data_IF_272757090934
#
_entry.id   IF_272757090934
#
_cell.length_a   1.000
_cell.length_b   1.000
_cell.length_c   1.000
_cell.angle_alpha   90.00
_cell.angle_beta   90.00
_cell.angle_gamma   90.00
#
_symmetry.space_group_name_H-M   'P 1'
#
loop_
_entity.id
_entity.type
_entity.pdbx_description
1 polymer ?
#
# COMPACT_ATOMS: atom_id res chain seq x y z
N UNK A 1 -15.19 0.84 -4.65
CA UNK A 1 -14.44 1.71 -5.14
C UNK A 1 -13.06 0.96 -4.69
N UNK A 2 -12.34 -0.05 -5.37
CA UNK A 2 -10.95 -0.05 -4.56
C UNK A 2 -9.37 0.36 -5.83
N UNK A 3 -8.61 0.32 -5.05
CA UNK A 3 -7.59 1.24 -5.87
C UNK A 3 -6.24 0.42 -5.45
N UNK A 4 -5.44 -0.05 -5.88
CA UNK A 4 -4.09 -0.51 -5.45
C UNK A 4 -3.27 0.12 -5.27
N UNK A 5 -2.76 0.51 -4.27
CA UNK A 5 -2.01 1.63 -3.39
C UNK A 5 -0.62 2.18 -3.84
N UNK A 6 -0.08 0.73 -4.36
CA UNK A 6 1.21 0.71 -4.43
C UNK A 6 1.65 0.66 -5.83
N UNK A 7 0.90 0.01 -6.40
CA UNK A 7 1.92 -0.69 -8.42
C UNK A 7 2.41 0.07 -8.90
N UNK A 8 1.93 1.15 -9.00
CA UNK A 8 2.76 2.17 -9.48
C UNK A 8 4.34 2.37 -9.15
N UNK A 9 4.29 2.23 -7.63
CA UNK A 9 5.93 2.24 -7.35
C UNK A 9 6.63 1.40 -7.75
N UNK A 10 5.87 0.17 -7.98
CA UNK A 10 6.53 -1.49 -8.02
C UNK A 10 7.19 -1.15 -9.48
N UNK A 11 6.01 -0.94 -10.36
CA UNK A 11 6.26 -0.59 -12.25
C UNK A 11 7.94 -0.23 -12.53
N UNK A 12 8.41 0.44 -11.22
CA UNK A 12 9.79 1.39 -11.94
C UNK A 12 10.59 0.84 -11.19
N UNK A 13 10.59 -0.55 -10.68
CA UNK A 13 11.46 -1.57 -9.59
C UNK A 13 11.65 -2.87 -10.45
N UNK A 14 10.34 -3.32 -10.55
CA UNK A 14 9.87 -4.83 -10.76
C UNK A 14 9.63 -4.94 -12.45
N UNK A 15 9.91 -4.75 -13.60
CA UNK A 15 9.19 -4.50 -14.97
C UNK A 15 9.05 -5.71 -15.26
N UNK A 16 9.84 -6.98 -14.76
CA UNK A 16 9.95 -8.46 -15.40
C UNK A 16 8.89 -9.12 -14.23
N UNK A 17 8.05 -8.78 -13.38
CA UNK A 17 6.85 -9.24 -12.73
C UNK A 17 6.25 -8.93 -12.37
N UNK A 18 5.58 -7.27 -12.97
CA UNK A 18 4.32 -6.44 -12.89
C UNK A 18 3.20 -6.90 -13.16
N UNK A 19 3.53 -7.39 -14.36
CA UNK A 19 1.88 -8.42 -15.24
C UNK A 19 1.55 -9.92 -14.25
N UNK A 20 2.63 -10.29 -14.10
CA UNK A 20 2.30 -11.66 -13.39
C UNK A 20 1.91 -11.43 -11.69
N UNK A 21 2.32 -10.03 -10.87
CA UNK A 21 1.62 -9.43 -9.83
C UNK A 21 0.32 -9.20 -9.73
N UNK A 22 -0.15 -8.11 -10.89
CA UNK A 22 -1.27 -7.71 -11.54
C UNK A 22 -2.22 -8.57 -11.74
N UNK A 23 -1.62 -9.67 -12.92
CA UNK A 23 -3.42 -10.58 -12.97
C UNK A 23 -3.34 -11.28 -11.60
N UNK A 24 -2.03 -11.73 -10.72
CA UNK A 24 -2.79 -12.19 -9.39
C UNK A 24 -3.33 -11.79 -8.52
N UNK A 25 -3.04 -10.51 -8.60
CA UNK A 25 -4.68 -9.24 -7.58
C UNK A 25 -5.27 -9.29 -8.51
N UNK A 26 -5.61 -9.37 -9.64
CA UNK A 26 -7.05 -8.89 -10.30
C UNK A 26 -8.17 -10.16 -10.12
N UNK A 27 -7.13 -11.29 -10.12
CA UNK A 27 -7.71 -13.17 -9.82
C UNK A 27 -7.93 -12.70 -8.43
N UNK A 28 -7.02 -12.44 -7.21
CA UNK A 28 -7.53 -12.74 -6.17
C UNK A 28 -8.85 -11.84 -5.85
N UNK A 29 -9.01 -10.65 -5.82
CA UNK A 29 -10.53 -9.65 -6.33
C UNK A 29 -11.26 -10.15 -6.98
N UNK A 30 -10.66 -10.84 -8.10
CA UNK A 30 -12.01 -11.06 -8.98
C UNK A 30 -12.91 -12.35 -8.20
N UNK A 31 -12.07 -13.14 -7.67
CA UNK A 31 -12.62 -14.43 -7.03
C UNK A 31 -13.87 -14.06 -5.58
N UNK A 32 -12.75 -13.13 -5.07
CA UNK A 32 -13.36 -12.57 -3.60
C UNK A 32 -15.07 -12.05 -3.92
N UNK A 33 -15.08 -10.97 -4.86
CA UNK A 33 -16.33 -10.56 -5.63
C UNK A 33 -17.06 -10.99 -5.82
N UNK A 34 -16.70 -12.44 -6.93
CA UNK A 34 -17.68 -13.22 -7.16
C UNK A 34 -18.01 -14.41 -6.04
N UNK A 35 -17.57 -15.05 -5.55
CA UNK A 35 -17.88 -15.11 -4.48
C UNK A 35 -19.10 -14.82 -3.52
N UNK A 36 -19.11 -13.32 -3.49
CA UNK A 36 -20.26 -12.90 -3.24
C UNK A 36 -21.22 -12.27 -4.11
N UNK A 37 -21.33 -13.00 -5.57
CA UNK A 37 -22.49 -12.75 -6.27
C UNK A 37 -22.47 -11.77 -6.77
N UNK A 38 -20.94 -10.92 -6.66
CA UNK A 38 -20.78 -9.45 -7.29
C UNK A 38 -20.14 -9.63 -8.61
N UNK A 39 -19.79 -8.56 -9.19
CA UNK A 39 -18.95 -7.99 -10.21
C UNK A 39 -18.28 -7.17 -10.13
N UNK A 40 -17.17 -7.32 -11.05
CA UNK A 40 -15.74 -6.47 -10.59
C UNK A 40 -15.35 -6.25 -12.05
N UNK A 41 -14.70 -4.92 -12.41
CA UNK A 41 -14.10 -4.24 -13.36
C UNK A 41 -12.97 -3.20 -13.33
N UNK A 42 -11.85 -3.43 -13.68
CA UNK A 42 -11.26 -2.62 -13.77
C UNK A 42 -11.56 -1.42 -14.66
N UNK A 43 -11.59 -0.01 -14.17
CA UNK A 43 -11.89 0.87 -15.12
C UNK A 43 -10.79 2.24 -15.19
N UNK A 44 -10.09 2.22 -14.24
CA UNK A 44 -8.41 2.92 -14.63
C UNK A 44 -7.60 1.47 -14.39
N UNK A 45 -6.29 2.20 -14.49
CA UNK A 45 -4.95 1.81 -14.28
C UNK A 45 -5.30 1.42 -12.81
N UNK A 46 -5.01 0.18 -11.93
CA UNK A 46 -5.21 -0.17 -10.50
C UNK A 46 -6.29 0.15 -9.71
N UNK A 47 -7.72 0.54 -10.95
CA UNK A 47 -8.66 1.12 -10.15
C UNK A 47 -9.76 0.01 -10.49
N UNK A 48 -10.44 -0.55 -9.34
CA UNK A 48 -11.60 -1.32 -9.90
C UNK A 48 -12.76 -1.01 -9.00
N UNK A 49 -13.85 -1.40 -9.90
CA UNK A 49 -15.68 -0.89 -9.28
C UNK A 49 -16.08 -2.32 -9.51
N UNK A 50 -16.58 -2.34 -7.86
CA UNK A 50 -17.07 -3.74 -7.70
C UNK A 50 -18.30 -3.28 -7.23
N UNK A 51 -18.99 -4.82 -7.58
CA UNK A 51 -21.01 -4.00 -7.18
C UNK A 51 -21.32 -5.74 -6.46
N UNK A 52 -22.03 -5.51 -5.78
CA UNK A 52 -22.35 -6.73 -4.62
C UNK A 52 -23.12 -6.66 -3.78
N UNK A 53 -24.07 -7.81 -3.55
CA UNK A 53 -25.49 -7.62 -2.44
C UNK A 53 -24.88 -7.26 -1.41
N UNK A 54 -25.59 -6.58 -0.85
CA UNK A 54 -26.10 -5.94 0.66
C UNK A 54 -25.60 -7.09 1.76
N UNK A 55 -26.54 -8.39 1.34
CA UNK A 55 -26.45 -9.30 2.60
C UNK A 55 -24.63 -10.03 2.37
N UNK A 56 -23.80 -9.77 1.56
CA UNK A 56 -22.11 -10.44 1.82
C UNK A 56 -21.61 -9.44 2.41
N UNK A 57 -22.17 -8.07 2.82
CA UNK A 57 -21.67 -7.47 3.33
C UNK A 57 -20.91 -7.42 4.58
N UNK A 58 -22.28 -7.68 5.68
CA UNK A 58 -22.16 -8.35 7.01
C UNK A 58 -21.02 -9.62 7.28
N UNK A 59 -20.79 -10.47 6.28
CA UNK A 59 -19.50 -11.41 6.06
C UNK A 59 -18.35 -10.97 6.15
N UNK A 60 -18.28 -9.91 5.15
CA UNK A 60 -17.34 -9.18 4.99
C UNK A 60 -16.27 -8.40 6.61
N UNK A 61 -16.96 -7.89 7.40
CA UNK A 61 -17.58 -7.17 8.17
C UNK A 61 -16.35 -7.76 9.26
N UNK A 62 -17.74 -8.88 9.20
CA UNK A 62 -17.09 -10.19 10.57
C UNK A 62 -15.47 -10.40 10.05
N UNK A 63 -15.06 -10.88 9.35
CA UNK A 63 -13.63 -11.36 9.15
C UNK A 63 -12.94 -10.13 8.77
N UNK A 64 -13.44 -9.17 9.43
CA UNK A 64 -12.65 -7.60 9.27
C UNK A 64 -11.81 -7.28 7.74
N UNK A 65 -12.61 -7.92 6.56
CA UNK A 65 -11.97 -7.53 5.27
C UNK A 65 -10.87 -8.14 4.99
N UNK A 66 -10.40 -9.97 5.72
CA UNK A 66 -9.50 -10.42 5.28
C UNK A 66 -8.60 -10.79 3.98
N UNK A 67 -9.43 -10.06 2.82
CA UNK A 67 -8.95 -10.21 1.94
C UNK A 67 -7.44 -9.00 1.29
N UNK A 68 -7.93 -7.84 2.69
CA UNK A 68 -6.71 -7.04 2.81
C UNK A 68 -5.49 -7.99 2.93
N UNK A 69 -5.49 -8.41 3.98
CA UNK A 69 -4.04 -9.49 4.55
C UNK A 69 -4.19 -10.48 2.84
N UNK A 70 -4.55 -10.89 2.42
CA UNK A 70 -4.96 -12.19 1.27
C UNK A 70 -3.87 -11.55 0.29
N UNK A 71 -4.09 -9.83 -0.19
CA UNK A 71 -3.77 -9.41 -1.00
C UNK A 71 -1.88 -9.10 -0.66
N UNK A 72 -2.06 -8.51 0.59
CA UNK A 72 -0.58 -8.44 1.02
C UNK A 72 0.34 -9.25 0.79
N UNK A 73 -0.36 -10.61 1.59
CA UNK A 73 0.76 -11.91 1.38
C UNK A 73 0.50 -12.36 -0.24
N UNK A 74 0.14 -11.94 -1.41
CA UNK A 74 1.25 -12.29 -2.86
C UNK A 74 2.39 -12.15 -2.93
N UNK A 75 2.62 -12.93 -3.07
CA UNK A 75 4.23 -13.60 -3.43
C UNK A 75 4.67 -13.56 -4.94
N UNK A 76 5.57 -12.97 -5.48
CA UNK A 76 5.84 -13.13 -7.13
C UNK A 76 7.19 -13.25 -7.24
N UNK A 77 8.01 -14.30 -7.09
CA UNK A 77 9.22 -14.49 -7.84
C UNK A 77 9.91 -14.60 -5.95
N UNK A 78 11.13 -14.02 -6.30
CA UNK A 78 12.05 -14.35 -4.90
C UNK A 78 11.75 -12.84 -4.10
N UNK A 79 11.51 -11.88 -4.52
CA UNK A 79 11.36 -10.51 -4.24
C UNK A 79 9.96 -10.35 -3.67
N UNK A 80 9.53 -10.37 -2.43
CA UNK A 80 8.16 -10.47 -2.19
C UNK A 80 8.06 -8.54 -1.53
N UNK A 81 7.76 -7.81 -2.46
CA UNK A 81 7.18 -6.48 -2.13
C UNK A 81 5.32 -6.55 -1.54
N UNK A 82 5.10 -5.80 -0.37
CA UNK A 82 3.78 -5.66 0.50
C UNK A 82 3.39 -5.00 -0.66
N UNK A 83 2.13 -5.64 -1.48
CA UNK A 83 1.02 -5.26 -2.15
C UNK A 83 -0.01 -4.59 -1.14
N UNK A 84 -0.83 -3.58 -1.23
CA UNK A 84 -1.88 -3.11 -0.49
C UNK A 84 -3.32 -2.53 -1.33
N UNK A 85 -4.24 -2.77 -0.68
CA UNK A 85 -5.14 -2.21 -1.28
C UNK A 85 -6.19 -1.23 -0.36
N UNK A 86 -6.94 -0.47 -1.28
CA UNK A 86 -7.50 0.69 -0.13
C UNK A 86 -9.25 0.49 -0.95
N UNK A 87 -9.85 -0.04 -0.15
CA UNK A 87 -11.17 0.12 -0.44
C UNK A 87 -12.21 1.40 0.18
N UNK A 88 -13.37 1.88 -1.07
CA UNK A 88 -14.15 3.07 -0.20
C UNK A 88 -15.40 1.92 -0.27
N UNK A 89 -16.30 1.74 0.06
CA UNK A 89 -17.69 0.95 0.09
C UNK A 89 -19.32 2.03 0.65
N UNK A 90 -20.14 1.68 -0.14
CA UNK A 90 -21.20 2.56 0.27
C UNK A 90 -22.25 1.87 0.32
N UNK A 91 -23.23 1.22 1.38
CA UNK A 91 -23.95 0.84 1.63
C UNK A 91 -25.08 2.05 2.02
N UNK A 92 -25.75 2.36 1.18
CA UNK A 92 -26.53 3.81 1.66
C UNK A 92 -27.65 3.24 0.48
N UNK A 93 -28.85 4.48 0.93
CA UNK A 93 -30.15 4.39 0.31
C UNK A 93 -29.39 5.58 -0.59
N UNK A 94 -30.80 5.56 -1.89
CA UNK A 94 -30.31 6.30 -3.40
C UNK A 94 -30.14 5.80 -4.53
N UNK A 95 -29.89 6.72 -5.65
CA UNK A 95 -29.19 6.47 -6.67
C UNK A 95 -27.88 5.55 -6.78
N UNK A 96 -27.65 5.02 -8.16
CA UNK A 96 -26.33 4.94 -8.07
C UNK A 96 -25.27 5.67 -8.05
N UNK A 97 -25.55 6.41 -8.57
CA UNK A 97 -24.57 8.02 -8.47
C UNK A 97 -24.39 8.42 -7.14
N UNK A 98 -25.26 8.43 -6.21
CA UNK A 98 -25.14 9.00 -5.39
C UNK A 98 -24.49 7.41 -4.21
N UNK A 99 -24.42 6.57 -4.64
CA UNK A 99 -23.69 5.59 -4.34
C UNK A 99 -22.54 5.84 -4.66
N UNK A 100 -22.44 6.13 -5.84
CA UNK A 100 -20.65 5.91 -6.24
C UNK A 100 -20.22 6.97 -5.90
N UNK A 101 -20.72 8.57 -5.78
CA UNK A 101 -20.11 9.35 -5.21
C UNK A 101 -19.51 8.90 -3.62
N UNK A 102 -20.20 8.04 -2.43
CA UNK A 102 -19.96 8.13 -1.46
C UNK A 102 -19.03 7.07 -1.06
N UNK A 103 -18.91 5.94 -2.00
CA UNK A 103 -18.16 5.25 -1.86
C UNK A 103 -16.53 5.72 -2.82
N UNK A 104 -16.52 6.61 -3.61
CA UNK A 104 -15.84 7.08 -3.86
C UNK A 104 -14.83 8.30 -2.96
N UNK A 105 -16.13 9.15 -2.12
CA UNK A 105 -15.33 9.72 -1.06
C UNK A 105 -15.02 8.59 -0.14
N UNK A 106 -15.69 7.81 0.67
CA UNK A 106 -14.69 6.43 1.31
C UNK A 106 -13.60 6.23 1.54
N UNK A 107 -13.54 6.16 -0.68
CA UNK A 107 -12.17 5.33 -0.59
C UNK A 107 -10.96 6.67 -0.27
N UNK A 108 -11.08 7.77 -0.83
CA UNK A 108 -10.51 8.80 -0.38
C UNK A 108 -10.56 9.28 0.89
N UNK A 109 -11.06 9.08 2.22
CA UNK A 109 -10.71 8.85 3.22
C UNK A 109 -9.98 7.71 3.69
N UNK A 110 -9.96 6.31 3.03
CA UNK A 110 -9.01 5.54 3.27
C UNK A 110 -7.24 5.54 3.22
N UNK A 111 -7.39 6.24 1.37
CA UNK A 111 -5.99 6.97 1.50
C UNK A 111 -5.66 7.79 1.98
N UNK A 112 -6.37 8.87 2.46
CA UNK A 112 -5.74 10.15 3.27
C UNK A 112 -5.24 9.18 4.67
N UNK A 113 -6.24 8.17 4.99
CA UNK A 113 -5.59 7.56 6.71
C UNK A 113 -4.17 6.89 6.07
N UNK A 114 -3.69 6.22 5.04
CA UNK A 114 -2.70 5.94 4.80
C UNK A 114 -2.70 4.42 3.96
N UNK A 115 -3.86 4.48 3.32
CA UNK A 115 -4.38 3.26 3.01
C UNK A 115 -4.02 1.82 3.80
N UNK A 116 -4.15 0.76 2.67
CA UNK A 116 -4.86 -0.95 3.04
C UNK A 116 -5.61 -0.92 3.94
N UNK A 117 -6.63 -0.13 4.15
CA UNK A 117 -7.84 -0.16 4.65
C UNK A 117 -8.97 -0.23 4.01
N UNK A 118 -10.35 -0.41 4.25
CA UNK A 118 -11.67 -0.16 3.99
C UNK A 118 -12.15 0.80 4.58
N UNK A 119 -13.01 1.73 4.09
CA UNK A 119 -13.50 2.77 4.27
C UNK A 119 -15.13 2.33 4.27
N UNK A 120 -15.89 2.45 4.81
CA UNK A 120 -17.15 2.11 4.88
C UNK A 120 -18.05 2.94 4.97
N UNK A 121 -19.41 3.33 4.10
CA UNK A 121 -20.39 4.14 4.39
C UNK A 121 -21.26 3.48 4.60
N UNK A 122 -22.18 3.32 5.93
CA UNK A 122 -23.10 2.41 6.25
C UNK A 122 -25.03 3.38 6.09
N UNK A 123 -25.61 2.34 6.02
CA UNK A 123 -27.28 3.05 6.23
C UNK A 123 -27.55 3.13 7.16
N UNK A 124 -28.16 4.64 7.97
CA UNK A 124 -28.24 4.37 9.17
C UNK A 124 -26.89 4.83 10.09
N UNK A 125 -25.90 5.01 10.08
CA UNK A 125 -24.65 4.96 10.80
C UNK A 125 -24.00 6.55 10.47
N UNK A 126 -23.74 7.43 11.07
CA UNK A 126 -23.19 8.39 11.05
C UNK A 126 -21.80 8.35 11.03
N UNK A 127 -21.14 8.90 9.94
CA UNK A 127 -19.68 8.83 9.73
C UNK A 127 -19.21 7.46 8.85
N UNK A 128 -17.89 7.21 8.97
CA UNK A 128 -17.18 5.90 8.09
C UNK A 128 -17.01 5.28 8.95
N UNK A 129 -17.14 3.65 8.84
CA UNK A 129 -16.65 3.08 9.84
C UNK A 129 -15.43 2.53 8.94
N UNK A 130 -14.30 1.92 9.60
CA UNK A 130 -13.18 1.44 9.07
C UNK A 130 -12.62 0.26 9.44
N UNK A 131 -11.91 -0.48 8.92
CA UNK A 131 -11.56 -2.24 8.56
C UNK A 131 -9.95 -2.54 8.41
N UNK A 132 -9.25 -2.81 8.53
CA UNK A 132 -8.06 -3.61 8.33
C UNK A 132 -7.48 -2.72 8.51
N UNK A 133 -6.08 -1.78 7.64
CA UNK A 133 -5.21 -1.08 8.34
C UNK A 133 -4.43 -2.02 9.52
N UNK A 134 -3.19 -1.95 9.87
CA UNK A 134 -2.70 -2.08 11.11
C UNK A 134 -2.94 -1.54 12.46
N UNK A 135 -3.68 -2.52 13.12
CA UNK A 135 -4.26 -1.82 14.31
C UNK A 135 -2.96 -2.05 15.43
N UNK A 136 -2.15 -1.52 14.88
CA UNK A 136 -0.65 -1.54 15.84
C UNK A 136 -0.33 0.16 15.74
N UNK A 137 -0.65 0.43 17.25
CA UNK A 137 -0.54 1.71 17.15
C UNK A 137 -0.93 3.04 16.46
N UNK A 138 -1.05 4.08 17.28
CA UNK A 138 -1.48 5.56 17.36
C UNK A 138 -0.48 5.99 16.56
N UNK A 139 1.10 5.67 16.19
CA UNK A 139 2.41 6.41 16.15
C UNK A 139 3.00 6.06 14.27
N UNK A 140 1.71 5.65 13.45
CA UNK A 140 2.41 5.80 12.03
C UNK A 140 1.51 6.41 11.11
N UNK A 141 1.69 7.55 10.76
CA UNK A 141 1.86 8.73 9.37
C UNK A 141 2.52 8.23 8.42
N UNK A 142 3.54 6.87 8.32
CA UNK A 142 4.05 6.52 7.65
C UNK A 142 2.93 6.19 6.15
N UNK A 143 3.30 6.89 5.06
CA UNK A 143 2.58 6.70 4.40
C UNK A 143 3.10 5.23 3.49
N UNK A 144 2.29 4.68 2.82
CA UNK A 144 2.55 3.38 2.10
C UNK A 144 3.29 3.55 1.59
N UNK A 145 3.82 4.41 0.82
CA UNK A 145 5.22 5.14 0.21
C UNK A 145 6.36 4.70 0.83
N UNK A 146 6.53 5.56 1.89
CA UNK A 146 7.49 5.48 2.86
C UNK A 146 7.71 4.35 3.59
N UNK A 147 6.55 3.03 3.37
CA UNK A 147 6.98 1.64 3.63
C UNK A 147 7.56 0.86 2.63
N UNK A 148 6.99 0.91 1.51
CA UNK A 148 7.68 0.06 0.01
C UNK A 148 8.71 0.86 -0.30
N UNK A 149 9.46 2.22 0.04
CA UNK A 149 10.76 2.98 -0.16
C UNK A 149 11.82 2.21 1.22
N UNK A 150 10.92 1.55 2.34
CA UNK A 150 11.81 1.32 3.40
C UNK A 150 11.90 -0.32 2.99
N UNK A 151 11.17 -1.19 2.73
CA UNK A 151 11.18 -2.34 2.19
C UNK A 151 12.23 -2.18 0.75
N UNK A 152 12.10 -1.61 -0.39
CA UNK A 152 13.09 -1.32 -1.76
C UNK A 152 14.51 -1.04 -1.08
N UNK A 153 14.88 -0.30 -0.10
CA UNK A 153 15.98 0.14 0.20
C UNK A 153 16.79 -0.91 0.92
N UNK A 154 15.77 -1.90 1.92
CA UNK A 154 15.80 -3.01 2.69
C UNK A 154 16.87 -3.97 1.88
N UNK A 155 16.05 -4.51 0.67
CA UNK A 155 16.23 -5.18 -0.35
C UNK A 155 17.55 -4.41 -0.80
N UNK A 156 17.54 -3.98 -1.34
CA UNK A 156 19.14 -3.05 -2.02
C UNK A 156 20.32 -3.57 -1.16
N UNK A 157 20.13 -2.92 -0.12
CA UNK A 157 21.29 -3.24 1.18
C UNK A 157 21.66 -4.59 1.47
N UNK A 158 20.54 -5.67 1.24
CA UNK A 158 21.27 -6.81 1.14
C UNK A 158 22.09 -7.32 0.00
N UNK A 159 22.30 -7.31 -1.04
CA UNK A 159 22.96 -6.94 -1.84
C UNK A 159 24.70 -6.47 -2.34
N UNK A 160 24.21 -5.13 -1.99
CA UNK A 160 25.45 -4.33 -2.16
C UNK A 160 26.36 -3.96 -1.30
N UNK A 161 27.83 -4.00 -2.26
CA UNK A 161 29.22 -3.98 -1.03
C UNK A 161 29.46 -2.33 -0.30
N UNK A 162 28.79 -1.47 -1.19
CA UNK A 162 29.26 -0.15 -0.60
C UNK A 162 27.96 0.91 -0.86
N UNK A 163 27.69 1.69 0.23
CA UNK A 163 26.35 2.44 -0.16
C UNK A 163 27.38 3.86 0.20
N UNK A 164 26.81 4.98 -0.75
CA UNK A 164 27.37 6.28 -0.83
C UNK A 164 25.57 7.13 -0.99
N UNK A 165 25.59 7.91 -0.37
CA UNK A 165 24.45 8.72 0.10
C UNK A 165 24.76 10.35 -0.05
N UNK A 166 24.54 11.44 -1.22
CA UNK A 166 24.74 12.30 -2.09
C UNK A 166 23.54 13.07 -1.63
N UNK A 167 23.46 14.35 -0.90
CA UNK A 167 22.45 15.38 -1.63
C UNK A 167 22.97 15.90 -2.74
N UNK A 168 21.71 17.15 -2.92
CA UNK A 168 22.33 18.00 -4.36
C UNK A 168 23.25 18.75 -4.46
N UNK A 169 23.80 19.49 -5.44
CA UNK A 169 24.55 20.43 -5.46
C UNK A 169 24.16 21.56 -4.64
N UNK A 170 25.60 21.85 -3.71
CA UNK A 170 25.54 23.09 -2.67
C UNK A 170 24.49 22.69 -1.58
N UNK A 171 24.81 21.69 -1.01
CA UNK A 171 23.51 21.17 -0.09
C UNK A 171 23.24 22.27 0.89
N UNK A 172 22.05 22.51 1.64
CA UNK A 172 21.42 23.40 2.79
C UNK A 172 21.94 22.25 3.79
N UNK A 173 21.01 22.86 5.01
CA UNK A 173 21.57 22.32 6.35
C UNK A 173 19.79 21.25 6.19
N UNK A 174 18.56 21.14 5.75
CA UNK A 174 17.79 19.78 5.19
C UNK A 174 18.73 18.87 4.31
N UNK A 175 19.49 19.32 3.51
CA UNK A 175 20.18 17.94 2.58
C UNK A 175 21.17 17.20 3.83
N UNK A 176 21.86 18.04 4.63
CA UNK A 176 22.79 17.48 5.19
C UNK A 176 21.97 16.78 6.42
N UNK A 177 20.96 16.86 7.17
CA UNK A 177 20.45 16.45 7.81
C UNK A 177 19.53 15.46 7.47
N UNK A 178 19.23 15.12 6.15
CA UNK A 178 18.58 13.84 5.58
C UNK A 178 19.50 12.74 5.35
N UNK A 179 20.69 13.27 5.18
CA UNK A 179 22.31 12.50 4.77
C UNK A 179 22.03 12.08 5.74
N UNK A 180 22.62 12.25 6.51
CA UNK A 180 22.51 12.57 8.25
C UNK A 180 21.95 11.15 8.76
N UNK A 181 20.43 11.27 8.36
CA UNK A 181 19.02 10.13 8.76
C UNK A 181 19.58 8.92 7.62
N UNK A 182 19.77 9.17 6.65
CA UNK A 182 19.30 8.19 5.55
C UNK A 182 20.76 7.07 6.36
N UNK A 183 22.38 7.98 6.54
CA UNK A 183 22.67 7.32 6.93
C UNK A 183 22.80 6.33 7.91
N UNK A 184 22.09 6.54 9.11
CA UNK A 184 21.40 5.91 10.28
C UNK A 184 20.48 5.13 9.96
N UNK A 185 19.95 4.94 9.29
CA UNK A 185 18.68 4.34 8.55
C UNK A 185 19.46 2.81 7.67
N UNK A 186 20.51 3.14 7.18
CA UNK A 186 21.46 2.40 5.79
C UNK A 186 21.94 1.31 7.36
N UNK A 187 23.02 2.25 8.45
CA UNK A 187 23.78 1.02 9.01
C UNK A 187 22.89 0.47 10.10
N UNK A 188 21.76 0.92 10.04
CA UNK A 188 20.57 0.06 11.47
C UNK A 188 20.01 -1.26 10.45
N UNK A 189 19.53 -0.95 9.16
CA UNK A 189 19.53 -2.22 8.41
C UNK A 189 20.38 -3.13 8.21
N UNK A 190 21.38 -2.76 7.64
CA UNK A 190 23.10 -3.47 7.78
C UNK A 190 23.29 -4.79 8.78
N UNK A 191 23.19 -3.49 9.76
CA UNK A 191 23.76 -4.08 11.42
C UNK A 191 22.52 -5.33 11.57
N UNK A 192 21.37 -5.25 11.70
CA UNK A 192 20.22 -6.07 11.35
C UNK A 192 20.38 -7.48 10.85
N UNK A 193 21.03 -7.41 9.74
CA UNK A 193 20.63 -8.40 8.53
C UNK A 193 22.55 -8.92 8.89
N UNK A 194 23.03 -8.51 9.80
CA UNK A 194 24.76 -8.78 9.94
C UNK A 194 25.87 -8.78 9.20
N UNK A 195 25.89 -7.77 8.57
CA UNK A 195 26.65 -7.11 7.44
C UNK A 195 26.94 -5.62 7.31
N UNK A 196 27.78 -5.68 9.03
CA UNK A 196 28.18 -4.52 9.74
C UNK A 196 29.42 -3.88 8.61
N UNK A 197 29.95 -5.25 7.74
CA UNK A 197 31.61 -4.91 7.19
C UNK A 197 31.11 -3.20 5.39
N UNK A 198 29.73 -3.60 5.32
CA UNK A 198 29.43 -2.62 4.40
C UNK A 198 29.59 -1.27 4.67
N UNK A 199 30.55 -0.47 3.70
CA UNK A 199 31.07 0.59 3.83
C UNK A 199 29.61 1.40 4.06
N UNK A 200 29.15 2.66 4.70
CA UNK A 200 28.29 3.53 4.15
C UNK A 200 29.05 4.48 4.57
N UNK A 201 28.69 5.58 3.18
CA UNK A 201 29.43 7.06 3.02
C UNK A 201 28.79 8.02 2.79
N UNK A 202 28.94 9.20 3.17
CA UNK A 202 28.02 10.85 3.53
C UNK A 202 29.06 11.37 2.43
N UNK A 203 28.64 12.04 0.92
CA UNK A 203 29.37 12.56 -0.15
C UNK A 203 29.26 14.00 0.01
N UNK A 204 29.95 14.85 0.24
CA UNK A 204 28.68 16.35 0.11
C UNK A 204 30.60 17.02 -0.78
N UNK A 205 29.61 18.21 -1.18
CA UNK A 205 30.77 18.82 -1.95
C UNK A 205 31.24 19.64 -1.23
N UNK A 206 32.31 20.58 -1.66
CA UNK A 206 33.29 20.97 -0.92
C UNK A 206 33.03 22.32 -1.34
#
# INVERSE_FOLDING_TARGET
YIVLDNLQELTQFVRANYRATANLIEETLTAWVEGMNGTIREYDRDKYLALFSAEHLEACIRDDFSILDRIMNIRVGDNSFPLSVSMGIADIDGSMGEKERAASAALDMALQRGGNQVALQRRGVSGLSYFGGTHKTLESNTSISSRVSASLLEHRLADCDRVLIMGHAAPDFDAIGSAVGAYRLCRSILSAKGREKVSVHVVTDK
#
